data_IF_760264516968
#
_entry.id   IF_760264516968
#
_cell.length_a   1.000
_cell.length_b   1.000
_cell.length_c   1.000
_cell.angle_alpha   90.00
_cell.angle_beta   90.00
_cell.angle_gamma   90.00
#
_symmetry.space_group_name_H-M   'P 1'
#
loop_
_entity.id
_entity.type
_entity.pdbx_description
1 polymer ?
#
# COMPACT_ATOMS: atom_id res chain seq x y z
N UNK A 1 -8.07 16.17 6.58
CA UNK A 1 -6.99 15.74 7.41
C UNK A 1 -6.12 16.69 7.37
N UNK A 2 -5.87 17.23 8.88
CA UNK A 2 -4.98 18.31 8.77
C UNK A 2 -3.11 17.56 8.68
N UNK A 3 -2.30 17.57 8.68
CA UNK A 3 -0.75 17.40 8.30
C UNK A 3 -0.48 16.62 9.80
N UNK A 4 -1.26 17.47 10.95
CA UNK A 4 -1.11 16.68 12.32
C UNK A 4 -1.59 15.40 12.49
N UNK A 5 -3.24 15.49 11.91
CA UNK A 5 -4.00 14.40 12.00
C UNK A 5 -3.42 13.08 11.44
N UNK A 6 -2.73 13.57 10.14
CA UNK A 6 -2.06 12.67 9.57
C UNK A 6 -1.11 11.48 10.32
N UNK A 7 0.10 13.07 10.76
CA UNK A 7 1.24 12.41 11.62
C UNK A 7 0.95 11.56 13.11
N UNK A 8 -0.41 11.63 13.55
CA UNK A 8 -0.93 10.91 14.79
C UNK A 8 -1.29 9.90 14.22
N UNK A 9 -1.83 9.71 13.26
CA UNK A 9 -2.62 8.36 12.84
C UNK A 9 -0.78 7.44 12.00
N UNK A 10 -0.28 8.45 11.50
CA UNK A 10 0.61 6.86 11.01
C UNK A 10 1.45 6.38 12.46
N UNK A 11 1.26 7.16 13.30
CA UNK A 11 1.82 6.24 14.75
C UNK A 11 1.34 4.82 14.92
N UNK A 12 0.23 5.12 14.47
CA UNK A 12 -1.20 3.93 14.93
C UNK A 12 -0.76 3.20 14.02
N UNK A 13 -0.24 3.25 12.81
CA UNK A 13 0.34 2.14 11.97
C UNK A 13 1.10 0.68 12.32
N UNK A 14 1.96 1.26 13.83
CA UNK A 14 2.92 0.30 14.67
C UNK A 14 1.75 -0.55 15.21
N UNK A 15 0.60 -0.17 15.81
CA UNK A 15 -0.39 -0.81 16.32
C UNK A 15 -1.11 -1.39 15.68
N UNK A 16 -0.87 -1.72 14.15
CA UNK A 16 -1.60 -2.22 13.04
C UNK A 16 -2.92 -1.55 12.98
N UNK A 17 -3.41 -0.29 12.98
CA UNK A 17 -4.04 0.14 12.58
C UNK A 17 -3.94 0.54 11.39
N UNK A 18 -4.83 0.70 10.64
CA UNK A 18 -4.37 0.96 8.66
C UNK A 18 -4.60 2.52 9.04
N UNK A 19 -3.51 3.31 7.93
CA UNK A 19 -3.85 4.22 7.38
C UNK A 19 -4.12 4.59 6.06
N UNK A 20 -5.53 5.03 5.87
CA UNK A 20 -6.30 5.16 4.18
C UNK A 20 -6.01 6.27 3.68
N UNK A 21 -5.25 6.99 2.66
CA UNK A 21 -4.92 8.17 2.06
C UNK A 21 -5.01 8.15 0.65
N UNK A 22 -6.49 8.92 0.78
CA UNK A 22 -6.72 8.60 -1.34
C UNK A 22 -7.27 7.09 -1.87
N UNK A 23 -6.11 6.84 -2.56
CA UNK A 23 -6.13 5.40 -3.14
C UNK A 23 -5.30 4.46 -2.50
N UNK A 24 -4.64 4.80 -1.64
CA UNK A 24 -3.88 4.30 -0.44
C UNK A 24 -4.03 3.80 0.59
N UNK A 25 -3.97 2.32 0.80
CA UNK A 25 -3.90 1.87 2.36
C UNK A 25 -2.26 1.30 2.87
N UNK A 26 -2.03 1.67 4.09
CA UNK A 26 -0.86 1.30 4.68
C UNK A 26 -1.32 0.77 5.80
N UNK A 27 -0.92 -0.06 6.33
CA UNK A 27 -1.06 -1.40 7.49
C UNK A 27 0.33 -1.75 7.84
N UNK A 28 0.85 -2.37 9.43
CA UNK A 28 1.86 -2.90 9.76
C UNK A 28 1.06 -4.31 9.69
N UNK A 29 1.94 -5.67 9.65
CA UNK A 29 1.07 -6.83 10.00
C UNK A 29 2.58 -7.44 11.43
N UNK A 30 1.38 -8.42 11.69
CA UNK A 30 2.31 -9.21 12.81
C UNK A 30 3.27 -10.31 12.01
N UNK A 31 3.57 -10.56 11.00
CA UNK A 31 4.08 -11.20 9.91
C UNK A 31 6.08 -10.10 9.80
N UNK A 32 5.87 -8.78 10.64
CA UNK A 32 6.81 -7.99 10.37
C UNK A 32 6.91 -7.00 9.27
N UNK A 33 5.95 -7.06 8.34
CA UNK A 33 5.71 -6.28 7.21
C UNK A 33 5.16 -5.48 7.55
N UNK A 34 5.55 -4.10 6.22
CA UNK A 34 4.43 -2.88 6.30
C UNK A 34 4.20 -2.77 4.59
N UNK A 35 2.44 -3.51 4.97
CA UNK A 35 1.61 -3.48 3.75
C UNK A 35 1.18 -2.32 2.64
N UNK A 36 1.65 -1.61 1.72
CA UNK A 36 1.10 -0.38 1.02
C UNK A 36 0.56 -1.25 -0.32
N UNK A 37 -1.20 -0.89 0.31
CA UNK A 37 -1.71 -1.50 -0.39
C UNK A 37 -2.41 -0.26 -2.10
N UNK A 38 -2.16 -0.62 -2.80
CA UNK A 38 -2.83 0.43 -4.23
C UNK A 38 -3.64 0.01 -4.92
N UNK A 39 -5.37 0.72 -4.88
CA UNK A 39 -6.59 0.03 -5.52
C UNK A 39 -5.97 0.71 -7.39
N UNK A 40 -6.79 -0.68 -7.61
CA UNK A 40 -6.45 -0.58 -9.14
C UNK A 40 -7.84 0.23 -9.61
N UNK A 41 -7.84 2.02 -10.76
CA UNK A 41 -8.79 2.46 -10.82
C UNK A 41 -9.96 2.04 -12.04
N UNK A 42 -9.60 0.80 -12.39
CA UNK A 42 -10.37 -0.08 -13.37
C UNK A 42 -11.57 -0.18 -12.88
N UNK A 43 -12.73 -0.39 -13.58
CA UNK A 43 -14.64 -0.14 -13.37
C UNK A 43 -14.85 -1.84 -12.62
N UNK A 44 -14.22 -2.86 -13.89
CA UNK A 44 -14.49 -4.33 -13.92
C UNK A 44 -13.45 -4.65 -13.74
N UNK A 45 -13.25 -5.89 -13.10
CA UNK A 45 -12.36 -6.64 -12.72
C UNK A 45 -11.72 -7.83 -14.34
N UNK A 46 -12.48 -7.89 -14.83
CA UNK A 46 -12.13 -8.48 -16.45
C UNK A 46 -11.38 -7.67 -17.30
N UNK A 47 -11.02 -6.42 -16.99
CA UNK A 47 -10.57 -5.40 -17.64
C UNK A 47 -8.84 -5.06 -16.81
N UNK A 48 -8.91 -5.94 -15.93
CA UNK A 48 -7.66 -5.73 -14.95
C UNK A 48 -6.44 -6.43 -15.93
N UNK A 49 -5.80 -6.11 -16.10
CA UNK A 49 -4.05 -6.53 -17.22
C UNK A 49 -3.00 -6.29 -16.36
N UNK A 50 -2.22 -7.24 -16.46
CA UNK A 50 -0.98 -6.83 -16.12
C UNK A 50 -0.13 -6.09 -16.42
N UNK A 51 0.09 -5.16 -17.79
CA UNK A 51 0.44 -4.64 -18.39
C UNK A 51 0.03 -2.90 -17.44
N UNK A 52 -1.32 -2.74 -16.86
CA UNK A 52 -1.64 -2.07 -16.50
C UNK A 52 -1.61 -1.82 -14.79
N UNK A 53 -1.77 -3.13 -14.33
CA UNK A 53 -1.13 -3.04 -12.89
C UNK A 53 0.19 -2.87 -12.76
N UNK A 54 1.10 -2.89 -13.63
CA UNK A 54 2.97 -2.75 -13.21
C UNK A 54 2.70 -0.98 -13.83
N UNK A 55 1.48 -0.69 -14.25
CA UNK A 55 1.58 0.96 -14.01
C UNK A 55 1.37 1.67 -13.15
N UNK A 56 0.25 0.76 -11.87
CA UNK A 56 -0.15 0.88 -11.38
C UNK A 56 0.49 0.78 -9.99
N UNK A 57 1.25 -0.24 -9.61
CA UNK A 57 1.87 -0.10 -9.12
C UNK A 57 3.57 0.66 -8.78
N UNK A 58 4.22 1.10 -10.55
CA UNK A 58 4.79 2.15 -10.27
C UNK A 58 4.46 3.23 -9.59
N UNK A 59 3.09 3.98 -9.99
CA UNK A 59 2.81 4.47 -9.35
C UNK A 59 2.41 4.47 -7.41
N UNK A 60 2.02 3.71 -7.62
CA UNK A 60 1.74 3.21 -6.20
C UNK A 60 3.20 3.66 -5.60
N UNK A 61 4.17 2.79 -5.89
CA UNK A 61 5.87 3.31 -4.69
C UNK A 61 6.10 4.18 -5.14
N UNK A 62 5.55 5.60 -6.15
CA UNK A 62 5.83 6.64 -6.42
C UNK A 62 5.21 7.29 -5.15
N UNK A 63 3.92 7.37 -4.88
CA UNK A 63 3.04 7.97 -4.19
C UNK A 63 3.41 7.45 -2.51
N UNK A 64 4.23 6.40 -2.33
CA UNK A 64 4.54 6.54 -0.91
C UNK A 64 5.89 6.49 -0.42
N UNK A 65 6.76 6.86 -1.86
CA UNK A 65 8.02 7.47 -1.57
C UNK A 65 7.84 8.81 -1.48
N UNK A 66 6.78 9.42 -2.06
CA UNK A 66 6.00 11.16 -1.96
C UNK A 66 5.54 11.47 -0.21
N UNK A 67 4.81 10.52 -0.04
CA UNK A 67 4.43 10.18 1.60
C UNK A 67 5.41 10.19 2.61
N UNK A 68 6.54 8.50 2.42
CA UNK A 68 7.81 8.62 3.53
C UNK A 68 8.47 9.98 3.26
N UNK A 69 8.89 10.19 2.13
CA UNK A 69 9.59 11.83 2.21
C UNK A 69 8.87 12.83 3.28
N UNK A 70 7.50 13.22 3.21
CA UNK A 70 7.18 14.26 3.72
C UNK A 70 6.58 13.96 5.17
N UNK A 71 6.70 12.41 5.37
CA UNK A 71 6.44 12.50 7.47
C UNK A 71 7.32 11.26 7.88
N UNK A 72 8.50 11.80 7.90
CA UNK A 72 9.30 11.15 8.52
C UNK A 72 8.98 9.80 9.87
N UNK A 73 7.88 9.97 10.25
CA UNK A 73 7.43 9.50 11.50
C UNK A 73 6.96 7.68 10.45
N UNK A 74 6.81 7.86 9.30
CA UNK A 74 7.01 6.71 8.27
C UNK A 74 7.86 5.99 8.12
N UNK A 75 9.08 6.31 8.47
CA UNK A 75 10.80 5.88 8.04
C UNK A 75 10.82 5.42 9.39
N UNK A 76 10.53 5.82 10.90
CA UNK A 76 10.40 5.72 11.72
C UNK A 76 9.96 4.67 12.41
N UNK A 77 8.71 4.45 11.90
CA UNK A 77 8.23 2.93 12.20
C UNK A 77 8.06 1.81 11.48
N UNK A 78 9.07 2.22 10.05
CA UNK A 78 9.77 1.01 9.09
C UNK A 78 10.71 0.61 10.18
N UNK A 79 11.91 1.21 10.37
CA UNK A 79 13.27 1.23 10.71
C UNK A 79 13.49 0.39 12.10
N UNK A 80 12.37 1.46 12.49
CA UNK A 80 12.08 0.55 14.59
C UNK A 80 11.73 -0.40 14.73
N UNK A 81 11.11 -0.88 13.90
CA UNK A 81 10.17 -2.20 14.40
C UNK A 81 10.44 -2.72 12.92
N UNK A 82 11.76 -2.96 12.37
CA UNK A 82 12.61 -3.70 11.64
C UNK A 82 11.00 -4.65 10.39
N UNK A 83 10.56 -3.38 9.53
CA UNK A 83 9.62 -4.20 8.73
C UNK A 83 9.77 -4.02 7.13
N UNK A 84 9.61 -4.98 6.49
CA UNK A 84 9.91 -5.32 5.28
C UNK A 84 8.78 -4.24 4.65
N UNK A 85 9.25 -3.78 3.48
CA UNK A 85 7.76 -3.38 2.75
C UNK A 85 7.33 -3.99 1.61
N UNK A 86 6.42 -4.70 1.81
CA UNK A 86 5.24 -5.16 0.81
C UNK A 86 4.46 -4.25 -0.53
N UNK A 87 4.30 -3.90 -1.61
CA UNK A 87 3.80 -3.34 -2.12
C UNK A 87 2.61 -4.19 -2.95
N UNK A 88 1.49 -3.67 -2.54
CA UNK A 88 -0.11 -4.58 -3.36
C UNK A 88 -0.46 -3.71 -4.42
N UNK A 89 -0.85 -4.37 -5.71
CA UNK A 89 -2.43 -3.81 -6.25
C UNK A 89 -3.07 -4.44 -5.98
N UNK A 90 -4.16 -4.38 -5.85
CA UNK A 90 -6.01 -4.97 -5.60
C UNK A 90 -6.70 -4.13 -6.06
N UNK A 91 -7.64 -5.16 -6.82
CA UNK A 91 -9.23 -4.38 -7.08
C UNK A 91 -9.73 -4.53 -6.16
N UNK A 92 -10.89 -2.87 -5.86
CA UNK A 92 -11.94 -3.31 -4.73
C UNK A 92 -13.07 -3.45 -5.92
N UNK A 93 -13.98 -4.94 -5.01
CA UNK A 93 -15.47 -4.88 -6.04
C UNK A 93 -16.53 -4.41 -5.37
N UNK A 94 -15.84 -2.86 -4.95
CA UNK A 94 -17.17 -1.91 -4.55
C UNK A 94 -17.47 -2.19 -3.28
N UNK A 95 -16.43 -2.27 -2.52
CA UNK A 95 -16.57 -2.08 -0.87
C UNK A 95 -16.97 -3.31 -0.48
N UNK A 96 -16.85 -4.90 -1.53
CA UNK A 96 -17.19 -5.99 -0.72
C UNK A 96 -16.25 -6.76 -0.51
N UNK A 97 -15.01 -7.07 -1.38
CA UNK A 97 -13.92 -7.84 -0.80
C UNK A 97 -12.52 -6.61 -1.94
N UNK A 98 -11.26 -6.97 -1.35
CA UNK A 98 -10.21 -7.01 -2.06
C UNK A 98 -10.16 -8.26 -2.60
N UNK A 99 -9.80 -8.03 -4.12
CA UNK A 99 -8.94 -9.22 -4.71
C UNK A 99 -7.01 -8.26 -4.80
N UNK A 100 -6.94 -9.63 -4.88
CA UNK A 100 -4.92 -9.30 -4.92
C UNK A 100 -4.97 -8.99 -6.20
N UNK A 101 -4.04 -8.13 -6.70
CA UNK A 101 -3.69 -8.73 -8.60
C UNK A 101 -2.04 -8.97 -8.58
N UNK A 102 -1.73 -8.30 -8.03
CA UNK A 102 0.41 -8.27 -7.48
C UNK A 102 0.62 -7.64 -6.63
N UNK A 103 1.64 -8.39 -6.16
CA UNK A 103 2.80 -8.19 -5.12
C UNK A 103 4.49 -7.88 -5.42
N UNK A 104 4.67 -7.09 -4.66
CA UNK A 104 6.19 -6.32 -5.13
C UNK A 104 6.75 -6.12 -3.65
N UNK A 105 7.97 -7.03 -3.31
CA UNK A 105 9.39 -6.91 -2.20
C UNK A 105 10.07 -7.25 -2.63
N UNK A 106 10.99 -6.40 -2.78
CA UNK A 106 12.84 -5.81 -3.08
C UNK A 106 12.67 -6.40 -4.31
N UNK A 107 11.92 -5.68 -5.35
CA UNK A 107 11.84 -6.09 -6.67
C UNK A 107 11.13 -6.88 -7.77
N UNK A 108 11.18 -7.67 -6.09
CA UNK A 108 10.48 -9.54 -6.79
C UNK A 108 9.07 -9.57 -6.85
N UNK A 109 8.71 -8.94 -8.19
CA UNK A 109 6.91 -9.20 -8.41
C UNK A 109 6.13 -10.54 -8.18
N UNK A 110 5.33 -10.68 -7.72
CA UNK A 110 4.42 -11.85 -7.62
C UNK A 110 3.06 -11.52 -8.11
N UNK A 111 2.78 -12.50 -9.00
CA UNK A 111 0.91 -12.24 -9.34
C UNK A 111 0.22 -13.29 -8.94
N UNK A 112 -1.01 -13.14 -8.77
CA UNK A 112 -2.23 -13.59 -8.48
C UNK A 112 -3.43 -13.82 -9.08
N UNK A 113 -3.48 -13.12 -10.46
CA UNK A 113 -4.13 -13.26 -11.46
C UNK A 113 -3.49 -14.18 -12.73
N UNK A 114 -4.12 -14.66 -13.63
CA UNK A 114 -3.42 -15.20 -15.02
C UNK A 114 -3.21 -14.06 -16.15
#
# INVERSE_FOLDING_TARGET
MTTREIRERIWLIADGIPLTLNNLTIRATDSGKLLVIGWTDTVHFKNVTRAKSLQEMNTLKTSYAELSSSYKELNDIVENNNLLIEYHVSYDDGGKTEIGICSEIEGKLSWYID
#
